data_IF_587797366902
#
_entry.id   IF_587797366902
#
_cell.length_a   1.000
_cell.length_b   1.000
_cell.length_c   1.000
_cell.angle_alpha   90.00
_cell.angle_beta   90.00
_cell.angle_gamma   90.00
#
_symmetry.space_group_name_H-M   'P 1'
#
loop_
_entity.id
_entity.type
_entity.pdbx_description
1 polymer ?
#
# COMPACT_ATOMS: atom_id res chain seq x y z
N UNK A 1 -20.89 3.52 -31.84
CA UNK A 1 -20.13 3.27 -30.85
C UNK A 1 -18.60 2.99 -30.79
N UNK A 2 -18.43 4.14 -30.20
CA UNK A 2 -16.84 4.61 -30.60
C UNK A 2 -16.15 3.55 -30.12
N UNK A 3 -15.55 2.86 -31.22
CA UNK A 3 -13.99 1.89 -30.70
C UNK A 3 -12.99 2.43 -30.10
N UNK A 4 -13.13 2.72 -29.36
CA UNK A 4 -11.65 3.34 -28.66
C UNK A 4 -10.42 2.38 -28.41
N UNK A 5 -9.06 2.61 -28.80
CA UNK A 5 -8.16 1.42 -28.75
C UNK A 5 -8.43 1.28 -27.04
N UNK A 6 -7.96 0.26 -26.43
CA UNK A 6 -8.22 0.05 -24.81
C UNK A 6 -6.62 0.67 -24.13
N UNK A 7 -5.78 1.51 -24.82
CA UNK A 7 -4.80 2.40 -24.06
C UNK A 7 -5.19 3.75 -24.56
N UNK A 8 -6.43 3.82 -25.18
CA UNK A 8 -6.69 5.43 -24.58
C UNK A 8 -7.87 5.26 -23.79
N UNK A 9 -8.73 4.36 -23.53
CA UNK A 9 -9.64 4.08 -22.32
C UNK A 9 -8.60 3.95 -21.02
N UNK A 10 -7.95 3.57 -21.25
CA UNK A 10 -6.82 3.29 -19.80
C UNK A 10 -6.34 4.95 -19.50
N UNK A 11 -6.18 5.74 -20.01
CA UNK A 11 -5.35 7.11 -20.59
C UNK A 11 -6.23 7.81 -19.64
N UNK A 12 -7.41 7.97 -20.52
CA UNK A 12 -8.05 8.35 -19.52
C UNK A 12 -8.72 8.57 -18.28
N UNK A 13 -8.93 6.52 -17.94
CA UNK A 13 -9.19 6.65 -16.73
C UNK A 13 -8.51 6.96 -15.68
N UNK A 14 -7.37 6.82 -15.94
CA UNK A 14 -6.07 7.46 -15.50
C UNK A 14 -6.54 8.77 -15.24
N UNK A 15 -6.55 9.62 -15.89
CA UNK A 15 -6.70 11.13 -15.52
C UNK A 15 -7.88 11.23 -14.55
N UNK A 16 -8.79 10.61 -15.34
CA UNK A 16 -10.08 10.97 -14.10
C UNK A 16 -9.82 10.03 -12.67
N UNK A 17 -8.44 9.14 -12.58
CA UNK A 17 -7.97 8.99 -11.23
C UNK A 17 -7.35 9.86 -10.63
N UNK A 18 -6.42 10.41 -10.79
CA UNK A 18 -5.51 11.97 -10.95
C UNK A 18 -6.40 13.25 -10.26
N UNK A 19 -7.62 13.11 -11.22
CA UNK A 19 -8.50 14.50 -10.91
C UNK A 19 -9.38 14.00 -9.48
N UNK A 20 -9.06 12.53 -9.27
CA UNK A 20 -10.18 12.34 -7.87
C UNK A 20 -11.32 12.45 -8.17
N UNK A 21 -11.77 12.12 -9.72
CA UNK A 21 -13.40 11.82 -10.22
C UNK A 21 -13.52 10.26 -10.24
N UNK A 22 -13.36 9.59 -9.29
CA UNK A 22 -13.62 8.47 -9.11
C UNK A 22 -15.06 7.17 -9.62
N UNK A 23 -15.96 7.73 -9.76
CA UNK A 23 -17.03 7.55 -10.39
C UNK A 23 -16.41 7.31 -11.78
N UNK A 24 -16.24 8.43 -12.57
CA UNK A 24 -15.72 8.60 -13.74
C UNK A 24 -14.52 7.68 -14.04
N UNK A 25 -14.01 7.43 -13.56
CA UNK A 25 -12.76 6.51 -13.22
C UNK A 25 -13.27 4.61 -13.39
N UNK A 26 -14.14 4.32 -12.47
CA UNK A 26 -14.85 3.35 -12.67
C UNK A 26 -15.22 3.39 -14.05
N UNK A 27 -16.14 4.13 -14.20
CA UNK A 27 -16.95 3.96 -15.89
C UNK A 27 -16.13 3.74 -16.97
N UNK A 28 -14.74 4.33 -17.02
CA UNK A 28 -14.06 4.08 -17.99
C UNK A 28 -12.80 2.75 -17.82
N UNK A 29 -12.88 1.96 -16.73
CA UNK A 29 -12.22 0.84 -16.18
C UNK A 29 -13.41 -0.32 -16.74
N UNK A 30 -14.76 -0.01 -16.54
CA UNK A 30 -15.28 -1.01 -17.07
C UNK A 30 -15.43 -0.94 -18.01
N UNK A 31 -15.49 -0.18 -19.13
CA UNK A 31 -15.16 -0.35 -20.43
C UNK A 31 -13.90 -1.06 -20.85
N UNK A 32 -12.72 -1.12 -20.28
CA UNK A 32 -11.05 -1.43 -20.51
C UNK A 32 -11.28 -3.11 -19.71
N UNK A 33 -12.12 -3.40 -18.85
CA UNK A 33 -12.87 -4.53 -18.58
C UNK A 33 -13.10 -5.27 -19.45
N UNK A 34 -14.28 -4.99 -20.24
CA UNK A 34 -15.06 -5.75 -21.47
C UNK A 34 -14.15 -5.57 -22.63
N UNK A 35 -13.33 -4.44 -22.56
CA UNK A 35 -12.55 -4.88 -23.84
C UNK A 35 -11.63 -5.85 -24.20
N UNK A 36 -11.33 -5.86 -22.84
CA UNK A 36 -9.87 -6.92 -22.85
C UNK A 36 -10.67 -8.23 -22.59
N UNK A 37 -11.92 -8.79 -22.12
CA UNK A 37 -12.36 -9.97 -21.87
C UNK A 37 -12.88 -10.41 -23.20
N UNK A 38 -12.80 -9.65 -24.37
CA UNK A 38 -13.22 -9.98 -25.64
C UNK A 38 -11.79 -10.35 -26.58
N UNK A 39 -10.49 -10.33 -25.79
CA UNK A 39 -9.56 -10.03 -26.80
C UNK A 39 -8.33 -11.10 -26.29
N UNK A 40 -8.52 -11.64 -25.16
CA UNK A 40 -7.64 -12.43 -24.56
C UNK A 40 -6.20 -11.86 -24.61
N UNK A 41 -5.92 -10.71 -23.83
CA UNK A 41 -5.13 -10.39 -23.79
C UNK A 41 -3.91 -10.73 -22.37
N UNK A 42 -2.51 -10.87 -22.31
CA UNK A 42 -1.74 -11.52 -21.17
C UNK A 42 -2.03 -10.47 -19.73
N UNK A 43 -1.63 -11.63 -18.75
CA UNK A 43 -2.52 -11.60 -17.44
C UNK A 43 -2.22 -10.93 -16.80
N UNK A 44 -0.85 -10.06 -17.08
CA UNK A 44 0.10 -9.26 -15.93
C UNK A 44 -0.71 -8.15 -16.22
N UNK A 45 -1.19 -7.43 -17.73
CA UNK A 45 -1.74 -6.36 -17.74
C UNK A 45 -3.06 -6.35 -16.76
N UNK A 46 -4.23 -7.76 -17.20
CA UNK A 46 -5.20 -7.46 -16.13
C UNK A 46 -4.96 -7.67 -14.99
N UNK A 47 -4.02 -7.54 -14.56
CA UNK A 47 -3.53 -7.26 -12.96
C UNK A 47 -3.43 -5.91 -12.68
N UNK A 48 -3.15 -4.96 -13.46
CA UNK A 48 -3.15 -3.59 -13.06
C UNK A 48 -4.51 -2.86 -13.45
N UNK A 49 -4.59 -3.49 -14.37
CA UNK A 49 -6.23 -2.87 -14.35
C UNK A 49 -7.34 -2.64 -14.06
N UNK A 50 -7.09 -4.50 -12.98
CA UNK A 50 -7.79 -4.57 -11.97
C UNK A 50 -7.86 -4.06 -10.14
N UNK A 51 -6.52 -3.64 -10.40
CA UNK A 51 -5.69 -3.03 -9.11
C UNK A 51 -6.34 -1.53 -9.39
N UNK A 52 -6.39 -0.96 -10.64
CA UNK A 52 -6.72 0.49 -10.41
C UNK A 52 -8.63 0.56 -10.33
N UNK A 53 -9.12 -0.48 -10.89
CA UNK A 53 -10.61 -0.47 -10.37
C UNK A 53 -11.13 -0.47 -8.91
N UNK A 54 -10.39 -1.72 -8.51
CA UNK A 54 -10.80 -1.85 -7.13
C UNK A 54 -10.30 -0.73 -6.51
N UNK A 55 -8.75 -0.07 -6.80
CA UNK A 55 -8.89 1.44 -6.06
C UNK A 55 -9.44 2.71 -6.31
N UNK A 56 -10.25 3.08 -7.66
CA UNK A 56 -11.16 3.66 -7.73
C UNK A 56 -12.69 3.15 -6.56
N UNK A 57 -12.84 1.93 -6.85
CA UNK A 57 -14.16 1.50 -6.36
C UNK A 57 -14.09 2.03 -4.49
N UNK A 58 -12.75 1.51 -4.19
CA UNK A 58 -12.46 1.86 -2.56
C UNK A 58 -12.55 3.37 -2.63
N UNK A 59 -12.08 4.19 -3.28
CA UNK A 59 -11.79 5.85 -2.61
C UNK A 59 -13.28 6.54 -3.07
N UNK A 60 -14.02 5.29 -4.27
CA UNK A 60 -15.82 6.25 -4.30
C UNK A 60 -16.51 4.96 -3.37
N UNK A 61 -16.01 4.81 -1.88
CA UNK A 61 -16.61 4.14 -1.17
C UNK A 61 -17.80 2.80 -1.25
N UNK A 62 -17.22 2.35 -2.47
CA UNK A 62 -17.50 0.75 -2.75
C UNK A 62 -17.51 -0.15 -2.11
N UNK A 63 -17.08 0.09 -0.90
CA UNK A 63 -16.05 -1.36 0.03
C UNK A 63 -16.56 -2.42 -0.25
N UNK A 64 -18.27 -2.64 -0.31
CA UNK A 64 -18.79 -4.02 -0.26
C UNK A 64 -18.77 -4.49 -1.30
N UNK A 65 -18.39 -4.00 -2.71
CA UNK A 65 -18.48 -4.78 -3.45
C UNK A 65 -16.65 -4.93 -4.13
N UNK A 66 -16.02 -4.00 -3.98
CA UNK A 66 -14.52 -4.00 -3.81
C UNK A 66 -14.20 -5.28 -2.98
N UNK A 67 -15.01 -5.55 -2.23
CA UNK A 67 -14.87 -7.08 -1.31
C UNK A 67 -14.82 -7.97 -2.00
N UNK A 68 -15.89 -8.03 -2.83
CA UNK A 68 -16.65 -9.04 -3.30
C UNK A 68 -15.96 -9.15 -4.34
N UNK A 69 -15.74 -8.80 -5.39
CA UNK A 69 -14.43 -8.92 -6.44
C UNK A 69 -13.19 -8.94 -6.20
N UNK A 70 -12.82 -8.43 -5.12
CA UNK A 70 -11.01 -9.53 -4.64
C UNK A 70 -11.73 -10.96 -4.21
N UNK A 71 -12.23 -11.10 -3.52
CA UNK A 71 -12.81 -12.29 -2.65
C UNK A 71 -12.96 -13.76 -4.04
N UNK A 72 -13.76 -12.66 -4.86
CA UNK A 72 -13.89 -13.58 -6.22
C UNK A 72 -12.82 -14.37 -7.24
N UNK A 73 -11.58 -13.10 -7.16
CA UNK A 73 -10.65 -13.23 -7.75
C UNK A 73 -9.39 -14.06 -6.56
N UNK A 74 -9.61 -14.28 -5.69
CA UNK A 74 -8.69 -15.08 -4.64
C UNK A 74 -7.50 -15.79 -5.23
N UNK A 75 -6.04 -14.73 -5.08
CA UNK A 75 -5.27 -15.86 -6.20
C UNK A 75 -4.09 -15.72 -4.92
N UNK A 76 -3.93 -15.44 -3.55
CA UNK A 76 -2.81 -15.27 -2.73
C UNK A 76 -2.26 -14.19 -2.59
N UNK A 77 -2.09 -13.43 -4.17
CA UNK A 77 -1.31 -12.12 -4.30
C UNK A 77 -1.50 -11.51 -3.15
N UNK A 78 -0.02 -10.88 -2.97
CA UNK A 78 0.00 -9.69 -1.83
C UNK A 78 -0.89 -8.41 -1.50
N UNK A 79 -1.18 -8.14 -2.62
CA UNK A 79 -1.64 -7.00 -3.48
C UNK A 79 -3.43 -6.77 -3.10
N UNK A 80 -3.73 -7.99 -3.55
CA UNK A 80 -5.35 -8.41 -3.47
C UNK A 80 -5.59 -8.62 -1.32
N UNK A 81 -4.66 -9.00 -1.04
CA UNK A 81 -4.53 -9.35 0.61
C UNK A 81 -4.61 -7.72 1.12
N UNK A 82 -4.09 -7.33 0.99
CA UNK A 82 -3.78 -6.19 1.40
C UNK A 82 -5.12 -4.75 1.09
N UNK A 83 -5.86 -5.12 0.25
CA UNK A 83 -6.83 -4.51 -0.38
C UNK A 83 -8.24 -5.03 0.06
N UNK A 84 -8.11 -6.21 0.30
CA UNK A 84 -9.67 -6.74 0.97
C UNK A 84 -9.41 -6.00 2.66
N UNK A 85 -8.43 -6.35 3.12
CA UNK A 85 -7.95 -5.91 4.27
C UNK A 85 -7.98 -4.17 4.80
N UNK A 86 -8.26 -3.50 4.16
CA UNK A 86 -8.38 -2.21 3.52
C UNK A 86 -9.83 -1.96 3.63
N UNK A 87 -10.56 -2.50 2.67
CA UNK A 87 -12.61 -2.92 2.58
C UNK A 87 -12.98 -3.11 3.69
N UNK A 88 -11.95 -4.32 4.47
CA UNK A 88 -12.50 -4.61 5.50
C UNK A 88 -12.64 -3.32 6.87
N UNK A 89 -12.01 -2.72 6.81
CA UNK A 89 -11.24 -1.87 7.96
C UNK A 89 -12.07 -0.90 7.80
N UNK A 90 -12.50 -0.22 6.08
CA UNK A 90 -13.49 0.50 5.98
C UNK A 90 -15.28 0.09 6.37
N UNK A 91 -15.30 -1.12 6.47
CA UNK A 91 -16.99 -1.68 6.73
C UNK A 91 -16.41 -2.39 8.37
N UNK A 92 -15.98 -1.73 9.37
CA UNK A 92 -15.52 -1.69 10.62
C UNK A 92 -15.64 -3.20 10.80
N UNK A 93 -14.49 -3.83 9.84
CA UNK A 93 -14.38 -5.50 10.07
C UNK A 93 -12.55 -5.28 10.31
N UNK A 94 -12.63 -4.82 12.02
CA UNK A 94 -10.93 -4.57 12.09
C UNK A 94 -9.99 -5.81 12.50
N UNK A 95 -11.14 -6.71 13.24
CA UNK A 95 -10.18 -8.13 13.62
C UNK A 95 -9.95 -8.95 11.85
N UNK A 96 -11.19 -9.18 10.85
CA UNK A 96 -10.64 -9.71 9.85
C UNK A 96 -9.91 -9.02 9.01
N UNK A 97 -9.62 -7.77 9.33
CA UNK A 97 -8.18 -6.65 8.41
C UNK A 97 -7.27 -6.99 9.03
N UNK A 98 -7.07 -7.55 10.68
CA UNK A 98 -5.82 -7.74 10.61
C UNK A 98 -5.75 -9.13 10.62
N UNK A 99 -6.39 -10.62 10.82
CA UNK A 99 -6.57 -11.62 10.54
C UNK A 99 -5.83 -11.60 9.05
N UNK A 100 -6.15 -11.07 8.08
CA UNK A 100 -5.88 -11.12 6.37
C UNK A 100 -4.31 -10.41 6.30
N UNK A 101 -3.96 -9.41 7.20
CA UNK A 101 -2.60 -8.67 7.54
C UNK A 101 -1.54 -9.45 8.26
N UNK A 102 -2.14 -11.04 8.62
CA UNK A 102 -1.11 -11.83 9.15
C UNK A 102 0.24 -11.76 8.98
N UNK A 103 -0.03 -12.00 7.52
CA UNK A 103 1.26 -12.24 6.58
C UNK A 103 2.50 -11.41 6.87
N UNK A 104 2.22 -9.88 7.33
CA UNK A 104 3.22 -8.94 7.48
C UNK A 104 3.35 -9.58 8.97
N UNK A 105 4.66 -10.45 8.99
CA UNK A 105 4.99 -10.73 10.35
C UNK A 105 6.58 -9.98 9.81
N UNK A 106 6.93 -9.06 10.76
CA UNK A 106 8.60 -8.90 10.76
C UNK A 106 8.60 -8.69 12.04
N UNK A 107 10.04 -9.17 12.20
CA UNK A 107 10.71 -9.39 13.89
C UNK A 107 11.33 -8.41 13.93
N UNK A 108 11.15 -8.02 15.63
CA UNK A 108 12.20 -6.47 15.56
C UNK A 108 13.50 -6.67 15.77
N UNK A 109 13.98 -8.02 15.47
CA UNK A 109 15.41 -8.56 15.50
C UNK A 109 15.86 -8.69 14.13
N UNK A 110 14.98 -8.83 13.43
CA UNK A 110 15.67 -9.28 11.76
C UNK A 110 14.63 -8.76 10.76
N UNK A 111 15.04 -7.77 9.70
CA UNK A 111 14.03 -6.67 8.95
C UNK A 111 14.34 -8.06 7.87
N UNK A 112 14.97 -9.19 7.70
CA UNK A 112 14.81 -9.78 6.38
C UNK A 112 13.37 -10.31 6.22
N UNK A 113 12.57 -10.25 7.30
CA UNK A 113 11.21 -10.91 7.15
C UNK A 113 10.19 -9.48 5.87
N UNK A 114 10.72 -8.17 6.03
CA UNK A 114 10.50 -6.91 5.49
C UNK A 114 11.16 -7.01 4.25
N UNK A 115 12.08 -7.47 4.04
CA UNK A 115 13.14 -7.34 2.69
C UNK A 115 11.89 -8.94 1.98
N UNK A 116 11.74 -9.78 2.25
CA UNK A 116 11.27 -10.80 2.01
C UNK A 116 9.82 -10.58 1.32
N UNK A 117 9.03 -9.51 1.61
CA UNK A 117 7.64 -8.94 1.60
C UNK A 117 8.08 -7.98 0.42
N UNK A 118 8.92 -7.07 0.74
CA UNK A 118 9.36 -6.05 -0.44
C UNK A 118 10.02 -7.13 -1.82
N UNK A 119 10.54 -8.08 -1.45
CA UNK A 119 10.73 -8.64 -2.93
C UNK A 119 9.77 -9.34 -3.57
N UNK A 120 8.57 -10.45 -2.44
CA UNK A 120 7.54 -10.71 -2.84
C UNK A 120 6.64 -9.96 -4.16
N UNK A 121 6.16 -9.06 -3.31
CA UNK A 121 5.59 -7.72 -3.63
C UNK A 121 6.06 -7.53 -5.07
N UNK A 122 7.40 -6.92 -5.25
CA UNK A 122 8.00 -7.24 -6.41
C UNK A 122 7.89 -8.14 -7.38
N UNK A 123 7.89 -9.34 -7.62
CA UNK A 123 7.69 -10.39 -8.10
C UNK A 123 6.34 -10.65 -8.68
N UNK A 124 5.32 -10.67 -7.90
CA UNK A 124 3.85 -10.65 -7.97
C UNK A 124 3.12 -9.56 -8.68
N UNK A 125 3.54 -8.50 -8.78
CA UNK A 125 3.47 -7.11 -8.96
C UNK A 125 4.18 -6.04 -9.63
N UNK A 126 4.58 -6.58 -10.67
CA UNK A 126 6.03 -5.80 -10.93
C UNK A 126 5.35 -4.14 -11.83
N UNK A 127 3.83 -3.73 -11.70
CA UNK A 127 3.43 -2.62 -11.73
C UNK A 127 2.93 -1.76 -10.57
N UNK A 128 3.22 -2.24 -9.46
CA UNK A 128 3.46 -1.74 -8.20
C UNK A 128 4.79 -1.05 -7.84
N UNK A 129 5.16 0.09 -7.15
CA UNK A 129 6.05 0.21 -6.37
C UNK A 129 6.46 -0.63 -5.29
N UNK A 130 7.11 -1.93 -4.54
CA UNK A 130 6.92 -2.66 -3.91
C UNK A 130 7.33 -1.81 -2.46
N UNK A 131 8.19 -0.92 -2.09
CA UNK A 131 8.13 0.05 -0.96
C UNK A 131 7.45 1.05 -0.76
N UNK A 132 6.77 1.98 -1.67
CA UNK A 132 5.57 2.60 -1.28
C UNK A 132 4.25 1.13 -0.92
N UNK A 133 3.99 0.92 -2.06
CA UNK A 133 3.13 -0.21 -1.34
C UNK A 133 3.27 -0.88 -0.30
N UNK A 134 4.19 -1.68 -0.12
CA UNK A 134 4.50 -2.38 1.28
C UNK A 134 4.36 -1.56 2.88
N UNK A 135 4.95 -0.13 2.46
CA UNK A 135 4.66 1.10 3.18
C UNK A 135 3.27 1.57 3.69
N UNK A 136 2.25 1.30 2.65
CA UNK A 136 1.17 1.26 2.78
C UNK A 136 0.22 0.55 3.60
N UNK A 137 0.50 -0.85 3.67
CA UNK A 137 0.15 -1.90 4.11
C UNK A 137 0.60 -2.22 5.89
N UNK A 138 2.03 -2.14 5.84
CA UNK A 138 2.32 -1.80 7.32
C UNK A 138 1.76 -0.53 7.84
N UNK A 139 1.51 0.71 7.28
CA UNK A 139 0.67 1.67 8.26
C UNK A 139 -0.38 1.23 8.39
N UNK A 140 -1.30 0.72 6.92
CA UNK A 140 -2.43 0.30 7.69
C UNK A 140 -3.10 -0.58 8.71
N UNK A 141 -1.64 -1.69 8.90
CA UNK A 141 -1.77 -2.64 10.13
C UNK A 141 -1.66 -1.86 11.39
N UNK A 142 -0.80 -0.90 11.40
CA UNK A 142 -0.27 0.21 12.67
C UNK A 142 -1.30 0.49 13.51
N UNK A 143 -2.25 0.90 12.61
CA UNK A 143 -2.76 2.08 12.69
C UNK A 143 -4.30 0.75 13.15
N UNK A 144 -4.36 -0.23 12.64
CA UNK A 144 -5.30 -1.32 13.21
C UNK A 144 -4.61 -1.88 14.42
N UNK A 145 -3.63 -2.08 15.02
CA UNK A 145 -3.08 -2.53 15.98
C UNK A 145 -3.59 -1.27 17.01
N UNK A 146 -3.11 -0.18 16.66
CA UNK A 146 -2.99 1.30 17.72
C UNK A 146 -4.57 0.79 17.83
N UNK A 147 -5.66 1.30 17.14
CA UNK A 147 -7.22 0.83 17.88
C UNK A 147 -7.40 -0.18 18.46
N UNK A 148 -6.66 -0.96 18.20
CA UNK A 148 -6.82 -2.31 19.44
C UNK A 148 -6.38 -1.92 20.66
N UNK A 149 -5.45 -0.99 20.98
CA UNK A 149 -4.59 -1.04 21.98
C UNK A 149 -3.49 -1.80 22.11
N UNK A 150 -2.22 -2.54 20.36
CA UNK A 150 -1.68 -3.49 20.79
C UNK A 150 -0.45 -2.69 20.43
N UNK A 151 0.39 -3.18 21.86
CA UNK A 151 1.75 -2.25 21.78
C UNK A 151 2.55 -2.32 20.54
N UNK A 152 2.46 -3.25 19.49
CA UNK A 152 3.22 -3.61 18.71
C UNK A 152 3.07 -2.64 17.30
N UNK A 153 1.96 -1.63 17.50
CA UNK A 153 1.46 -0.57 16.53
C UNK A 153 2.94 0.58 15.79
N UNK A 154 3.69 0.93 17.22
CA UNK A 154 4.78 1.82 17.06
C UNK A 154 5.81 1.20 16.02
N UNK A 155 6.06 -0.38 16.31
CA UNK A 155 7.36 -1.16 15.55
C UNK A 155 6.56 -0.83 14.16
N UNK A 156 4.99 -1.28 13.81
CA UNK A 156 4.50 -1.37 12.70
C UNK A 156 4.54 -0.64 11.65
N UNK A 157 4.41 1.14 12.55
CA UNK A 157 4.72 2.38 12.26
C UNK A 157 6.10 2.91 11.79
N UNK A 158 7.20 2.02 12.25
CA UNK A 158 8.68 2.16 12.25
C UNK A 158 9.37 1.08 11.18
N UNK A 159 8.42 0.13 10.79
CA UNK A 159 8.63 -0.74 9.52
C UNK A 159 8.01 0.28 7.83
N UNK A 160 7.14 0.84 8.52
CA UNK A 160 6.68 1.18 7.47
C UNK A 160 7.62 2.60 6.72
N UNK A 161 7.69 3.53 7.73
CA UNK A 161 8.85 4.79 7.32
C UNK A 161 10.29 3.64 7.04
N UNK A 162 10.74 2.69 7.26
CA UNK A 162 11.84 2.30 6.99
C UNK A 162 11.80 1.88 5.32
N UNK A 163 10.09 1.23 4.82
CA UNK A 163 10.27 1.01 3.05
C UNK A 163 9.91 2.44 2.76
N UNK A 164 9.18 3.81 3.10
CA UNK A 164 9.11 4.74 2.73
C UNK A 164 9.09 5.77 3.47
N UNK A 165 10.48 6.58 4.01
CA UNK A 165 10.61 7.44 5.13
C UNK A 165 9.95 9.01 4.53
N UNK A 166 9.46 9.21 3.42
CA UNK A 166 8.85 10.50 2.78
C UNK A 166 7.19 10.25 3.68
N UNK A 167 6.69 8.84 3.54
CA UNK A 167 5.49 8.85 4.45
C UNK A 167 5.41 9.79 6.13
N UNK A 168 4.76 11.33 5.54
CA UNK A 168 4.81 11.92 6.30
C UNK A 168 3.58 11.90 7.14
N UNK A 169 2.30 10.69 6.75
CA UNK A 169 1.33 10.82 7.94
C UNK A 169 1.38 9.38 8.82
N UNK A 170 2.83 8.52 8.80
CA UNK A 170 3.17 7.91 9.71
C UNK A 170 4.14 8.66 10.90
N UNK A 171 5.25 9.37 10.38
CA UNK A 171 5.93 10.17 11.04
C UNK A 171 5.08 11.01 12.24
N UNK A 172 4.47 12.20 11.44
CA UNK A 172 3.55 12.38 12.50
C UNK A 172 2.53 11.57 13.48
N UNK A 173 1.66 10.99 12.78
CA UNK A 173 1.16 9.83 13.54
C UNK A 173 2.28 9.55 15.10
N UNK A 174 3.30 9.05 14.89
CA UNK A 174 4.77 8.72 15.93
C UNK A 174 4.80 10.09 16.83
N UNK A 175 5.00 11.20 16.64
CA UNK A 175 5.50 12.04 16.76
C UNK A 175 4.38 12.83 18.03
N UNK A 176 3.03 13.21 17.32
CA UNK A 176 1.87 14.11 17.72
C UNK A 176 1.41 13.06 18.83
N UNK A 177 1.24 11.80 18.87
CA UNK A 177 0.58 11.02 20.02
C UNK A 177 1.59 10.60 21.18
N UNK A 178 2.97 11.17 20.48
CA UNK A 178 4.34 10.86 21.85
C UNK A 178 4.49 9.58 21.95
N UNK A 179 4.10 8.74 20.97
CA UNK A 179 4.23 7.11 20.64
C UNK A 179 5.79 6.53 20.88
N UNK A 180 6.24 7.27 20.79
CA UNK A 180 7.62 7.23 21.03
C UNK A 180 8.53 8.79 21.03
N UNK A 181 9.75 8.22 22.09
CA UNK A 181 10.92 9.29 22.29
C UNK A 181 11.91 9.39 21.31
N UNK A 182 12.71 10.64 21.20
CA UNK A 182 13.49 10.72 20.18
C UNK A 182 14.57 10.18 20.02
N UNK A 183 15.22 9.46 21.23
CA UNK A 183 15.91 8.35 21.27
C UNK A 183 15.19 7.01 20.24
N UNK A 184 14.13 6.65 20.78
CA UNK A 184 13.50 5.87 19.82
C UNK A 184 13.75 6.14 18.49
N UNK A 185 12.91 7.14 17.95
CA UNK A 185 13.14 7.95 16.75
C UNK A 185 14.71 7.87 15.79
N UNK A 186 15.87 8.05 16.67
CA UNK A 186 17.33 8.04 16.20
C UNK A 186 17.44 6.51 16.18
N UNK A 187 16.78 5.45 16.83
CA UNK A 187 16.97 4.06 16.36
C UNK A 187 16.48 3.38 14.76
N UNK A 188 15.18 4.17 14.76
CA UNK A 188 14.46 3.94 13.87
C UNK A 188 15.30 4.18 12.48
N UNK A 189 15.83 5.44 12.76
CA UNK A 189 16.30 6.09 11.57
C UNK A 189 17.56 5.34 11.21
N UNK A 190 18.30 5.15 12.19
CA UNK A 190 19.17 3.67 12.22
C UNK A 190 19.07 2.36 11.31
N UNK A 191 17.63 2.31 11.98
CA UNK A 191 17.34 0.55 10.97
C UNK A 191 16.82 1.16 9.71
N UNK A 192 16.27 2.36 9.47
CA UNK A 192 16.24 2.85 8.22
C UNK A 192 17.39 3.01 7.21
N UNK A 193 18.32 3.59 7.81
CA UNK A 193 19.99 3.59 7.35
C UNK A 193 20.47 2.10 6.59
N UNK A 194 20.39 1.20 7.53
CA UNK A 194 20.70 -0.32 7.59
C UNK A 194 19.65 -0.52 6.11
N UNK A 195 18.29 -0.60 6.15
CA UNK A 195 18.00 -1.11 5.25
C UNK A 195 18.14 -0.74 4.10
N UNK A 196 18.00 0.66 3.61
CA UNK A 196 18.44 1.38 2.32
C UNK A 196 19.97 1.07 1.85
N UNK A 197 21.22 0.92 2.85
CA UNK A 197 22.27 0.40 2.24
C UNK A 197 22.25 -1.16 1.72
N UNK A 198 20.85 -1.81 1.87
CA UNK A 198 21.15 -2.88 1.65
C UNK A 198 19.86 -3.08 -0.03
N UNK A 199 19.29 -2.23 0.54
CA UNK A 199 18.12 -2.52 -0.67
C UNK A 199 18.41 -0.67 -2.27
N UNK A 200 19.71 -0.15 -1.40
CA UNK A 200 19.85 1.19 -2.24
C UNK A 200 18.50 1.89 -2.85
N UNK A 201 17.96 2.07 -1.70
CA UNK A 201 16.70 3.22 -2.33
C UNK A 201 16.72 4.58 -2.72
N UNK A 202 17.29 5.22 -1.04
CA UNK A 202 17.85 6.76 -1.53
C UNK A 202 19.10 7.10 -1.33
N UNK A 203 19.68 8.30 -1.44
CA UNK A 203 20.98 8.63 -1.43
C UNK A 203 21.04 8.82 0.48
N UNK A 204 21.80 8.35 0.64
CA UNK A 204 22.39 8.95 2.27
C UNK A 204 22.08 10.49 2.46
N UNK A 205 21.91 11.39 1.45
CA UNK A 205 21.80 12.78 2.08
C UNK A 205 20.05 13.16 1.77
N UNK A 206 19.83 12.35 1.10
CA UNK A 206 17.92 12.37 1.62
C UNK A 206 17.96 12.06 2.83
N UNK A 207 18.01 11.20 3.29
CA UNK A 207 18.08 10.38 4.65
C UNK A 207 18.54 11.11 5.50
N UNK A 208 19.41 11.92 5.48
CA UNK A 208 19.76 13.10 6.50
C UNK A 208 19.07 14.33 6.75
N UNK A 209 18.70 14.71 5.43
CA UNK A 209 17.55 15.84 5.29
C UNK A 209 16.23 15.24 5.74
N UNK A 210 15.68 13.95 5.51
CA UNK A 210 14.14 13.58 6.32
C UNK A 210 14.89 13.61 8.11
N UNK A 211 15.97 12.79 8.21
CA UNK A 211 16.10 12.96 9.60
C UNK A 211 16.15 14.48 10.43
N UNK A 212 16.90 15.38 9.55
CA UNK A 212 16.90 16.75 10.10
C UNK A 212 15.49 17.62 10.07
N UNK A 213 14.67 17.21 9.18
CA UNK A 213 13.44 17.44 9.06
C UNK A 213 13.02 17.21 10.43
N UNK A 214 12.92 15.86 10.74
CA UNK A 214 11.59 15.51 11.86
C UNK A 214 12.25 15.70 13.19
N UNK A 215 13.74 16.46 13.47
CA UNK A 215 14.02 16.97 14.27
C UNK A 215 13.83 18.50 14.86
N UNK A 216 13.82 18.87 13.99
CA UNK A 216 13.02 20.52 13.76
C UNK A 216 11.16 20.67 14.06
N UNK A 217 10.79 19.73 14.04
CA UNK A 217 9.55 20.08 14.21
C UNK A 217 8.62 18.48 15.53
#
# INVERSE_FOLDING_TARGET
MNNFPVEQLRDISNEFIKSGDFESAIFWLEKVKNHLTKVCIASNYIDEDFYNYIIAMIAAERHKCALGLLKARDSGHLWIQVLIAKCYSCVQRCNKALDVLSFLVVQEKDLGGLIETVRKCKEESPFLNPFVFVSDALFHKASLLEYSGHVNCVFYYGCALVCNPLKFSVARRLLEDELINMSEVKRLFERIRKFNAITNQLSTDLLDTVFHFYQSN
#
